data_IF_872349781269
#
_entry.id   IF_872349781269
#
_cell.length_a   1.000
_cell.length_b   1.000
_cell.length_c   1.000
_cell.angle_alpha   90.00
_cell.angle_beta   90.00
_cell.angle_gamma   90.00
#
_symmetry.space_group_name_H-M   'P 1'
#
loop_
_entity.id
_entity.type
_entity.pdbx_description
1 polymer ?
#
# COMPACT_ATOMS: atom_id res chain seq x y z
N UNK A 1 -15.21 3.18 -0.67
CA UNK A 1 -15.38 1.82 0.06
C UNK A 1 -14.50 1.24 1.55
N UNK A 2 -15.71 1.09 2.20
CA UNK A 2 -15.03 0.74 4.01
C UNK A 2 -14.16 -0.74 3.64
N UNK A 3 -12.66 0.03 3.50
CA UNK A 3 -11.95 -1.01 3.90
C UNK A 3 -11.55 -1.39 5.83
N UNK A 4 -11.34 -2.75 6.06
CA UNK A 4 -11.29 -3.40 7.09
C UNK A 4 -10.08 -4.74 7.38
N UNK A 5 -9.24 -4.44 8.46
CA UNK A 5 -8.21 -5.75 8.51
C UNK A 5 -8.91 -5.97 9.23
N UNK A 6 -10.21 -6.33 9.62
CA UNK A 6 -11.13 -7.45 10.69
C UNK A 6 -11.17 -8.53 9.90
N UNK A 7 -11.75 -9.54 10.13
CA UNK A 7 -12.40 -10.74 8.71
C UNK A 7 -13.86 -10.55 8.74
N UNK A 8 -14.85 -9.70 10.20
CA UNK A 8 -16.41 -9.22 9.92
C UNK A 8 -16.59 -7.98 10.30
N UNK A 9 -17.16 -7.24 9.85
CA UNK A 9 -18.20 -5.89 10.17
C UNK A 9 -19.24 -6.76 11.36
N UNK A 10 -18.99 -6.29 12.73
CA UNK A 10 -20.38 -6.86 13.69
C UNK A 10 -21.80 -6.00 13.22
N UNK A 11 -22.48 -6.62 13.51
CA UNK A 11 -24.00 -6.03 13.28
C UNK A 11 -24.08 -5.70 11.37
N UNK A 12 -22.93 -6.63 10.47
CA UNK A 12 -23.57 -6.27 9.31
C UNK A 12 -23.42 -7.28 8.20
N UNK A 13 -24.55 -7.62 7.74
CA UNK A 13 -24.84 -8.90 6.95
C UNK A 13 -23.81 -8.76 5.52
N UNK A 14 -23.08 -9.64 4.74
CA UNK A 14 -22.65 -9.14 3.60
C UNK A 14 -22.54 -10.56 2.61
N UNK A 15 -22.06 -10.44 1.42
CA UNK A 15 -21.95 -11.44 0.75
C UNK A 15 -20.21 -11.82 0.11
N UNK A 16 -19.91 -13.01 0.05
CA UNK A 16 -19.30 -13.06 -0.64
C UNK A 16 -18.72 -13.18 -1.75
N UNK A 17 -17.95 -12.52 -2.35
CA UNK A 17 -17.95 -12.63 -4.21
C UNK A 17 -16.74 -12.95 -4.17
N UNK A 18 -15.56 -12.87 -3.97
CA UNK A 18 -14.21 -13.46 -4.64
C UNK A 18 -13.15 -12.62 -3.36
N UNK A 19 -12.24 -13.06 -3.99
CA UNK A 19 -10.98 -12.88 -3.52
C UNK A 19 -10.34 -11.73 -4.79
N UNK A 20 -9.87 -10.92 -4.01
CA UNK A 20 -9.37 -9.59 -4.99
C UNK A 20 -7.89 -9.49 -4.23
N UNK A 21 -7.24 -8.70 -5.12
CA UNK A 21 -5.61 -8.47 -4.76
C UNK A 21 -5.06 -7.16 -5.60
N UNK A 22 -3.86 -6.76 -5.07
CA UNK A 22 -3.10 -5.44 -5.18
C UNK A 22 -1.77 -5.57 -4.79
N UNK A 23 -1.19 -5.05 -6.00
CA UNK A 23 0.59 -5.40 -5.90
C UNK A 23 1.18 -4.43 -6.76
N UNK A 24 2.29 -3.74 -6.38
CA UNK A 24 3.04 -3.23 -7.33
C UNK A 24 4.55 -3.25 -7.22
N UNK A 25 5.57 -3.29 -7.92
CA UNK A 25 7.11 -3.58 -7.94
C UNK A 25 7.45 -2.10 -8.29
N UNK A 26 8.04 -1.46 -7.27
CA UNK A 26 8.83 -0.23 -7.52
C UNK A 26 10.33 -0.50 -8.04
N UNK A 27 11.39 0.19 -9.12
CA UNK A 27 12.22 0.03 -9.54
C UNK A 27 13.12 0.84 -8.53
N UNK A 28 14.54 0.27 -8.62
CA UNK A 28 15.60 0.72 -7.71
C UNK A 28 16.22 1.71 -8.15
N UNK A 29 15.69 2.24 -9.80
CA UNK A 29 16.09 3.81 -9.62
C UNK A 29 15.39 5.00 -9.83
N UNK A 30 14.11 4.77 -9.14
CA UNK A 30 13.54 5.84 -8.15
C UNK A 30 13.75 5.96 -6.98
N UNK A 31 14.94 5.25 -6.73
CA UNK A 31 15.62 5.85 -5.36
C UNK A 31 17.21 6.13 -5.23
N UNK A 32 17.13 6.18 -6.73
CA UNK A 32 18.77 6.88 -6.69
C UNK A 32 18.59 8.27 -6.70
N UNK A 33 18.07 9.19 -6.30
CA UNK A 33 17.83 10.44 -6.35
C UNK A 33 17.63 10.79 -4.76
N UNK A 34 17.33 9.93 -3.81
CA UNK A 34 17.16 9.70 -2.55
C UNK A 34 18.12 9.53 -2.12
N UNK A 35 19.05 8.52 -2.71
CA UNK A 35 20.53 8.61 -1.99
C UNK A 35 21.15 10.20 -1.42
N UNK A 36 21.15 10.96 -2.33
CA UNK A 36 21.69 12.33 -2.17
C UNK A 36 21.51 12.54 -0.72
N UNK A 37 20.56 12.60 -0.14
CA UNK A 37 19.92 13.23 1.02
C UNK A 37 19.96 12.06 2.51
N UNK A 38 20.93 11.37 2.11
CA UNK A 38 21.02 10.37 3.41
C UNK A 38 22.09 10.11 4.26
N UNK A 39 21.93 12.04 4.46
CA UNK A 39 23.07 12.23 5.90
C UNK A 39 22.54 12.55 7.05
N UNK A 40 21.99 11.56 7.40
CA UNK A 40 21.74 11.46 9.21
C UNK A 40 20.08 10.12 9.05
N UNK A 41 20.07 9.11 9.67
CA UNK A 41 20.60 9.17 11.27
C UNK A 41 20.64 7.29 11.53
N UNK A 42 21.61 7.29 12.82
CA UNK A 42 21.71 6.03 12.89
C UNK A 42 20.53 6.16 13.51
N UNK A 43 19.38 4.99 13.85
CA UNK A 43 18.31 4.70 14.38
C UNK A 43 17.13 5.51 14.08
N UNK A 44 16.73 5.97 12.99
CA UNK A 44 15.79 7.08 12.39
C UNK A 44 15.06 6.50 11.28
N UNK A 45 14.29 7.00 10.94
CA UNK A 45 13.25 6.53 9.86
C UNK A 45 14.17 7.15 8.51
N UNK A 46 13.94 6.49 7.93
CA UNK A 46 14.76 6.92 5.86
C UNK A 46 13.55 7.58 5.21
N UNK A 47 13.02 8.63 5.13
CA UNK A 47 12.33 9.62 4.49
C UNK A 47 11.71 8.91 3.65
N UNK A 48 12.98 8.71 2.40
CA UNK A 48 12.27 8.21 1.03
C UNK A 48 11.83 6.90 0.83
N UNK A 49 12.77 5.96 1.58
CA UNK A 49 12.11 4.71 1.81
C UNK A 49 10.52 4.94 1.99
N UNK A 50 10.74 5.52 3.06
CA UNK A 50 9.52 5.34 3.94
C UNK A 50 8.16 6.16 2.71
N UNK A 51 8.25 7.40 2.01
CA UNK A 51 7.65 8.06 1.27
C UNK A 51 7.06 7.35 -0.01
N UNK A 52 8.23 6.21 -0.85
CA UNK A 52 8.34 5.20 -1.52
C UNK A 52 7.46 4.23 -0.90
N UNK A 53 7.35 3.19 -0.20
CA UNK A 53 6.66 2.82 0.90
C UNK A 53 5.01 2.67 0.67
N UNK A 54 4.99 4.19 1.38
CA UNK A 54 3.81 4.65 1.33
C UNK A 54 2.79 5.00 -0.08
N UNK A 55 3.17 5.54 -1.17
CA UNK A 55 3.05 5.42 -2.29
C UNK A 55 2.71 4.33 -2.99
N UNK A 56 3.43 3.34 -2.98
CA UNK A 56 3.60 1.76 -3.56
C UNK A 56 2.57 0.94 -2.29
N UNK A 57 1.98 1.27 -0.81
CA UNK A 57 0.45 0.99 -0.36
C UNK A 57 -0.66 1.57 -1.11
N UNK A 58 -0.17 2.78 -1.09
CA UNK A 58 -1.52 3.49 -2.03
C UNK A 58 -2.09 2.85 -3.32
N UNK A 59 -0.97 2.52 -3.89
CA UNK A 59 -1.03 1.85 -5.13
C UNK A 59 -2.00 0.57 -5.38
N UNK A 60 -1.57 0.17 -4.50
CA UNK A 60 -1.39 -1.67 -4.12
C UNK A 60 -2.99 -1.61 -4.20
N UNK A 61 -3.54 -1.05 -2.85
CA UNK A 61 -4.63 -0.38 -1.88
C UNK A 61 -5.54 -0.08 -3.54
N UNK A 62 -5.12 0.88 -4.19
CA UNK A 62 -6.45 1.39 -5.20
C UNK A 62 -6.65 -0.11 -6.28
N UNK A 63 -5.41 -0.56 -6.36
CA UNK A 63 -6.01 -1.61 -7.47
C UNK A 63 -6.74 -2.78 -6.55
N UNK A 64 -6.24 -3.19 -5.59
CA UNK A 64 -7.18 -4.24 -5.01
C UNK A 64 -9.15 -3.61 -4.91
N UNK A 65 -9.37 -2.56 -4.35
CA UNK A 65 -10.32 -1.71 -4.55
C UNK A 65 -10.95 -1.76 -5.77
N UNK A 66 -10.24 -1.28 -7.04
CA UNK A 66 -10.34 -1.79 -8.39
C UNK A 66 -11.08 -3.12 -8.96
N UNK A 67 -10.08 -3.90 -8.35
CA UNK A 67 -10.78 -5.34 -8.75
C UNK A 67 -11.92 -5.32 -7.78
N UNK A 68 -12.51 -5.32 -6.64
CA UNK A 68 -13.07 -5.24 -6.30
C UNK A 68 -15.12 -4.61 -6.15
N UNK A 69 -14.64 -3.32 -7.06
CA UNK A 69 -15.63 -2.90 -7.82
C UNK A 69 -15.88 -3.73 -9.03
N UNK A 70 -15.09 -4.13 -9.52
CA UNK A 70 -15.94 -5.01 -10.58
C UNK A 70 -16.20 -6.27 -10.38
N UNK A 71 -16.34 -7.04 -9.44
CA UNK A 71 -17.14 -8.11 -8.53
C UNK A 71 -18.27 -7.67 -9.05
#
# INVERSE_FOLDING_TARGET
MKLVSIDSIPGKEYEVLGLVKGTIVQSKNFGRDFMAGLKTLVGGEIKGYTEMLNEARQIATKRMVDEAEAL
#
